data_IF_468499786153
#
_entry.id   IF_468499786153
#
_cell.length_a   1.000
_cell.length_b   1.000
_cell.length_c   1.000
_cell.angle_alpha   90.00
_cell.angle_beta   90.00
_cell.angle_gamma   90.00
#
_symmetry.space_group_name_H-M   'P 1'
#
loop_
_entity.id
_entity.type
_entity.pdbx_description
1 polymer ?
#
# COMPACT_ATOMS: atom_id res chain seq x y z
N UNK A 1 22.07 10.02 -5.68
CA UNK A 1 21.27 10.16 -4.06
C UNK A 1 20.23 9.88 -4.99
N UNK A 2 18.97 8.87 -5.06
CA UNK A 2 17.90 9.02 -5.09
C UNK A 2 17.16 9.45 -3.84
N UNK A 3 16.63 10.65 -4.44
CA UNK A 3 15.43 11.90 -3.93
C UNK A 3 14.40 12.05 -3.55
N UNK A 4 14.01 10.35 -3.89
CA UNK A 4 12.45 9.22 -3.88
C UNK A 4 12.16 8.77 -2.67
N UNK A 5 13.14 8.89 -1.67
CA UNK A 5 13.12 8.35 -0.03
C UNK A 5 11.70 8.71 0.42
N UNK A 6 12.22 10.08 1.04
CA UNK A 6 11.03 11.17 1.60
C UNK A 6 9.58 10.81 1.30
N UNK A 7 9.45 10.95 0.02
CA UNK A 7 7.61 10.98 -0.46
C UNK A 7 7.56 9.84 -0.40
N UNK A 8 8.04 8.63 -1.08
CA UNK A 8 7.65 7.25 -0.68
C UNK A 8 7.05 6.72 0.63
N UNK A 9 8.28 6.75 1.63
CA UNK A 9 7.93 6.65 2.69
C UNK A 9 6.80 7.71 3.83
N UNK A 10 6.12 8.61 3.08
CA UNK A 10 5.42 9.62 3.73
C UNK A 10 4.46 8.90 2.51
N UNK A 11 4.33 8.80 1.70
CA UNK A 11 3.07 7.77 0.78
C UNK A 11 2.86 6.59 1.87
N UNK A 12 3.62 5.76 2.48
CA UNK A 12 3.35 4.47 2.96
C UNK A 12 2.88 4.37 4.16
N UNK A 13 3.24 5.32 5.14
CA UNK A 13 2.34 5.62 5.78
C UNK A 13 1.04 6.58 5.85
N UNK A 14 0.79 7.45 4.95
CA UNK A 14 -0.52 8.01 4.64
C UNK A 14 -1.58 6.95 4.47
N UNK A 15 -1.12 6.03 3.82
CA UNK A 15 -1.87 5.14 2.87
C UNK A 15 -2.13 3.88 4.28
N UNK A 16 -1.18 3.69 4.95
CA UNK A 16 -1.31 2.50 5.92
C UNK A 16 -2.38 3.12 7.39
N UNK A 17 -1.64 4.65 7.01
CA UNK A 17 -2.83 5.35 9.00
C UNK A 17 -4.09 5.40 8.28
N UNK A 18 -4.35 5.49 6.64
CA UNK A 18 -5.84 5.79 5.85
C UNK A 18 -6.41 4.65 5.85
N UNK A 19 -5.98 2.76 5.87
CA UNK A 19 -6.38 1.85 5.90
C UNK A 19 -6.69 1.51 7.14
N UNK A 20 -6.01 1.83 8.19
CA UNK A 20 -6.18 1.57 9.69
C UNK A 20 -7.08 2.35 10.33
N UNK A 21 -7.23 3.60 9.78
CA UNK A 21 -8.79 4.42 10.05
C UNK A 21 -10.17 4.27 9.28
N UNK A 22 -9.91 3.23 8.24
CA UNK A 22 -11.10 2.93 7.14
C UNK A 22 -11.99 1.95 7.94
N UNK A 23 -13.38 2.65 8.32
CA UNK A 23 -14.70 1.88 9.03
C UNK A 23 -15.01 0.76 8.16
N UNK A 24 -15.69 -0.10 8.80
CA UNK A 24 -16.06 -1.06 7.87
C UNK A 24 -17.40 -0.88 6.69
N UNK A 25 -17.51 -1.49 5.60
CA UNK A 25 -17.89 -1.31 4.58
C UNK A 25 -16.94 -0.62 3.14
N UNK A 26 -16.01 0.02 4.04
CA UNK A 26 -15.25 0.54 3.50
C UNK A 26 -13.69 0.07 2.72
N UNK A 27 -13.51 -1.07 3.73
CA UNK A 27 -12.23 -1.68 3.97
C UNK A 27 -11.37 -2.47 2.78
N UNK A 28 -12.00 -2.82 1.99
CA UNK A 28 -11.39 -3.76 0.72
C UNK A 28 -11.09 -3.11 -0.06
N UNK A 29 -12.34 -2.02 -0.79
CA UNK A 29 -11.84 -1.14 -1.87
C UNK A 29 -10.71 -0.16 -0.99
N UNK A 30 -10.59 0.03 0.26
CA UNK A 30 -9.55 1.07 0.40
C UNK A 30 -8.35 0.39 0.57
N UNK A 31 -8.13 -1.24 1.12
CA UNK A 31 -6.87 -2.26 0.93
C UNK A 31 -6.61 -2.28 -0.44
N UNK A 32 -7.44 -2.30 -1.33
CA UNK A 32 -7.04 -2.63 -2.82
C UNK A 32 -6.36 -1.55 -3.31
N UNK A 33 -6.96 -0.83 -2.99
CA UNK A 33 -6.72 1.16 -3.41
C UNK A 33 -5.01 1.75 -2.86
N UNK A 34 -4.87 1.29 -1.26
CA UNK A 34 -3.40 1.76 -0.79
C UNK A 34 -2.33 0.16 -1.16
N UNK A 35 -2.43 -0.93 -1.56
CA UNK A 35 -1.99 -2.21 -2.26
C UNK A 35 -1.31 -1.74 -3.67
N UNK A 36 -2.60 -0.78 -4.27
CA UNK A 36 -2.62 -1.02 -6.45
C UNK A 36 -1.25 0.60 -6.13
N UNK A 37 -1.91 1.37 -5.12
CA UNK A 37 -0.52 2.96 -5.28
C UNK A 37 0.37 2.63 -4.74
N UNK A 38 0.93 1.54 -3.34
CA UNK A 38 2.00 1.62 -2.79
C UNK A 38 2.93 0.69 -3.50
N UNK A 39 2.52 -0.44 -4.37
CA UNK A 39 2.85 -1.58 -5.45
C UNK A 39 3.48 -0.18 -6.61
N UNK A 40 2.76 0.49 -7.16
CA UNK A 40 3.45 1.25 -8.16
C UNK A 40 4.91 1.85 -7.74
N UNK A 41 5.24 2.19 -6.71
CA UNK A 41 6.41 2.57 -5.64
C UNK A 41 7.34 1.54 -5.58
N UNK A 42 6.70 0.81 -5.27
CA UNK A 42 7.45 -0.65 -4.90
C UNK A 42 7.84 -1.03 -6.58
N UNK A 43 7.27 -0.41 -7.71
CA UNK A 43 7.49 -1.15 -9.40
C UNK A 43 8.78 -0.25 -9.77
N UNK A 44 8.64 0.96 -9.13
CA UNK A 44 9.26 2.17 -9.14
C UNK A 44 10.78 2.28 -8.61
N UNK A 45 11.37 1.02 -7.79
CA UNK A 45 12.52 0.42 -6.98
C UNK A 45 12.47 2.00 -5.96
N UNK A 46 11.14 2.10 -5.21
CA UNK A 46 11.09 3.27 -4.27
C UNK A 46 10.84 2.97 -3.13
N UNK A 47 10.28 1.54 -2.75
CA UNK A 47 9.83 0.88 -1.48
C UNK A 47 10.49 -0.48 -1.96
N UNK A 48 10.19 -1.04 -0.36
CA UNK A 48 10.90 -2.64 -0.10
C UNK A 48 9.13 -3.11 -0.64
N UNK A 49 9.04 -4.21 -0.72
CA UNK A 49 7.74 -4.46 -1.19
C UNK A 49 7.99 -5.07 0.41
N UNK A 50 8.42 -6.00 1.25
CA UNK A 50 8.24 -6.76 2.29
C UNK A 50 7.84 -5.46 3.74
N UNK A 51 8.11 -4.64 3.09
CA UNK A 51 8.10 -3.53 4.24
C UNK A 51 6.56 -3.04 3.83
N UNK A 52 5.90 -2.82 2.33
CA UNK A 52 4.52 -2.55 2.01
C UNK A 52 3.85 -3.49 2.65
N UNK A 53 4.22 -4.98 2.42
CA UNK A 53 3.11 -5.88 2.90
C UNK A 53 2.66 -6.11 4.52
N UNK A 54 3.96 -5.47 5.39
CA UNK A 54 4.12 -5.92 6.76
C UNK A 54 2.87 -4.52 7.21
N UNK A 55 2.91 -3.33 6.66
CA UNK A 55 2.77 -1.85 7.07
C UNK A 55 0.94 -2.58 6.50
N UNK A 56 0.32 -2.84 5.44
CA UNK A 56 -1.01 -3.02 4.87
C UNK A 56 -1.41 -4.40 5.94
N UNK A 57 -0.76 -5.29 6.19
CA UNK A 57 -1.15 -6.41 7.21
C UNK A 57 -1.46 -5.37 8.75
N UNK A 58 -0.25 -4.95 9.00
CA UNK A 58 -0.68 -3.99 10.75
C UNK A 58 -1.80 -2.98 10.32
N UNK A 59 -1.75 -2.57 9.16
CA UNK A 59 -3.36 -1.16 9.13
C UNK A 59 -4.61 -2.56 9.06
N UNK A 60 -4.41 -3.15 8.70
CA UNK A 60 -5.78 -4.47 8.30
C UNK A 60 -5.77 -5.20 9.66
N UNK A 61 -4.98 -5.28 10.46
CA UNK A 61 -5.14 -5.57 12.22
C UNK A 61 -5.75 -4.71 13.08
N UNK A 62 -5.25 -3.39 13.24
CA UNK A 62 -5.98 -2.40 13.04
C UNK A 62 -7.39 -2.22 12.91
N UNK A 63 -7.75 -2.36 12.01
CA UNK A 63 -8.83 -1.80 11.56
C UNK A 63 -9.84 -2.89 11.42
N UNK A 64 -9.49 -4.15 12.07
CA UNK A 64 -9.99 -5.68 12.34
C UNK A 64 -10.25 -5.84 10.83
N UNK A 65 -9.78 -5.83 10.06
CA UNK A 65 -10.65 -6.02 8.28
C UNK A 65 -10.57 -7.66 8.38
N UNK A 66 -9.58 -8.36 8.79
CA UNK A 66 -9.73 -10.24 9.19
C UNK A 66 -10.90 -10.43 9.97
N UNK A 67 -11.90 -9.75 10.37
CA UNK A 67 -12.85 -10.39 10.91
C UNK A 67 -14.53 -10.30 10.00
N UNK A 68 -14.39 -9.08 9.46
CA UNK A 68 -15.14 -9.50 8.29
C UNK A 68 -15.18 -10.18 7.36
N UNK A 69 -13.93 -10.19 6.50
CA UNK A 69 -13.12 -11.17 5.22
C UNK A 69 -12.57 -12.76 5.29
N UNK A 70 -12.11 -12.37 6.26
CA UNK A 70 -11.22 -13.27 6.77
C UNK A 70 -9.64 -13.43 6.69
N UNK A 71 -8.46 -13.77 7.20
CA UNK A 71 -7.41 -13.44 6.83
C UNK A 71 -6.44 -14.01 5.51
N UNK A 72 -6.93 -14.87 4.42
CA UNK A 72 -6.78 -15.38 3.75
C UNK A 72 -6.92 -14.31 2.49
N UNK A 73 -8.17 -13.81 2.60
CA UNK A 73 -8.86 -13.06 1.63
C UNK A 73 -8.08 -11.26 1.99
N UNK A 74 -7.81 -10.88 2.92
CA UNK A 74 -7.11 -9.88 3.00
C UNK A 74 -5.53 -10.18 2.90
N UNK A 75 -4.86 -11.39 2.86
CA UNK A 75 -3.48 -11.33 1.98
C UNK A 75 -3.59 -11.38 0.72
N UNK A 76 -4.82 -11.96 0.18
CA UNK A 76 -5.03 -11.88 -1.31
C UNK A 76 -5.06 -10.87 -2.03
N UNK A 77 -5.94 -9.89 -1.19
CA UNK A 77 -6.06 -9.05 -1.87
C UNK A 77 -4.66 -7.73 -1.88
N UNK A 78 -4.32 -8.05 -0.67
CA UNK A 78 -2.44 -7.33 -0.82
C UNK A 78 -1.86 -7.82 -1.29
N UNK A 79 -1.68 -8.90 -2.09
CA UNK A 79 -0.97 -9.65 -2.97
C UNK A 79 -1.50 -9.23 -4.36
N UNK A 80 -2.72 -9.12 -4.84
CA UNK A 80 -2.88 -8.58 -6.04
C UNK A 80 -3.25 -7.68 -6.14
N UNK A 81 -3.55 -6.41 -5.51
CA UNK A 81 -3.02 -5.27 -5.43
C UNK A 81 -1.85 -4.21 -5.64
N UNK A 82 -1.03 -4.71 -5.10
CA UNK A 82 0.61 -4.90 -5.27
C UNK A 82 1.16 -5.61 -6.24
N UNK A 83 1.01 -7.00 -6.89
CA UNK A 83 1.29 -6.98 -7.96
C UNK A 83 0.80 -6.07 -9.09
N UNK A 84 -0.68 -5.68 -9.39
CA UNK A 84 -1.25 -4.92 -9.63
C UNK A 84 -0.54 -3.61 -10.58
N UNK A 85 0.07 -2.98 -8.88
CA UNK A 85 0.34 -1.73 -8.67
C UNK A 85 1.88 -1.64 -9.29
N UNK A 86 2.66 -2.70 -9.26
CA UNK A 86 3.85 -2.96 -9.55
C UNK A 86 3.92 -3.18 -10.95
N UNK A 87 3.17 -3.66 -11.61
CA UNK A 87 2.90 -3.96 -13.17
C UNK A 87 2.88 -2.11 -13.63
N UNK A 88 2.35 -1.60 -13.17
CA UNK A 88 1.92 0.11 -13.40
C UNK A 88 3.15 1.07 -12.55
N UNK A 89 4.84 0.79 -12.85
CA UNK A 89 5.44 1.70 -12.05
C UNK A 89 5.47 3.50 -11.70
N UNK A 90 5.22 4.05 -10.89
CA UNK A 90 4.89 5.45 -10.56
C UNK A 90 5.87 5.87 -11.31
N UNK A 91 6.09 7.13 -12.13
CA UNK A 91 6.71 8.05 -13.03
C UNK A 91 6.87 9.46 -12.07
N UNK A 92 8.21 9.71 -11.27
CA UNK A 92 8.15 10.71 -10.53
C UNK A 92 9.00 11.47 -11.92
N UNK A 93 7.88 12.46 -12.21
CA UNK A 93 8.84 13.69 -13.22
C UNK A 93 9.84 14.58 -12.08
N UNK A 94 11.41 14.14 -12.20
CA UNK A 94 12.03 15.14 -11.37
C UNK A 94 12.25 16.47 -11.57
N UNK A 95 11.40 17.52 -10.87
CA UNK A 95 11.63 19.01 -11.19
C UNK A 95 12.92 19.79 -11.02
N UNK A 96 13.54 19.55 -11.84
CA UNK A 96 14.84 20.00 -12.70
C UNK A 96 14.61 21.40 -12.30
N UNK A 97 15.55 21.89 -11.23
CA UNK A 97 15.51 23.05 -10.38
C UNK A 97 16.81 23.75 -11.64
#
# INVERSE_FOLDING_TARGET
MIVGNGYANTALEDESAILARTKPGGRNYRLNLSAFNLGQLVGAGMLDQREVEDALIQACKINRHYQDDGESMVLGSIKSGLEAGKAKPRTIKRRLK
#
